data_IF_541595105659
#
_entry.id   IF_541595105659
#
_cell.length_a   1.000
_cell.length_b   1.000
_cell.length_c   1.000
_cell.angle_alpha   90.00
_cell.angle_beta   90.00
_cell.angle_gamma   90.00
#
_symmetry.space_group_name_H-M   'P 1'
#
loop_
_entity.id
_entity.type
_entity.pdbx_description
1 polymer ?
#
# COMPACT_ATOMS: atom_id res chain seq x y z
N UNK A 1 -18.97 -7.68 25.37
CA UNK A 1 -19.24 -8.17 24.34
C UNK A 1 -19.49 -6.75 23.41
N UNK A 2 -18.60 -6.55 22.46
CA UNK A 2 -18.64 -5.52 21.46
C UNK A 2 -20.01 -5.71 20.33
N UNK A 3 -20.51 -4.56 20.50
CA UNK A 3 -22.32 -4.83 19.56
C UNK A 3 -21.75 -5.33 18.30
N UNK A 4 -22.17 -5.88 17.44
CA UNK A 4 -21.51 -6.35 16.11
C UNK A 4 -21.45 -4.97 15.26
N UNK A 5 -19.91 -4.12 15.46
CA UNK A 5 -20.32 -3.17 15.05
C UNK A 5 -19.61 -2.36 13.89
N UNK A 6 -19.74 -4.02 13.01
CA UNK A 6 -19.44 -3.97 11.37
C UNK A 6 -21.02 -3.47 11.00
N UNK A 7 -22.03 -3.64 11.75
CA UNK A 7 -23.10 -3.22 11.20
C UNK A 7 -23.56 -1.83 11.39
N UNK A 8 -22.68 -0.15 11.99
CA UNK A 8 -22.82 0.33 12.36
C UNK A 8 -21.83 1.41 11.25
N UNK A 9 -21.07 0.51 11.28
CA UNK A 9 -19.59 0.73 9.67
C UNK A 9 -19.85 0.51 8.52
N UNK A 10 -20.81 -0.14 8.07
CA UNK A 10 -21.32 -0.62 7.08
C UNK A 10 -22.37 -0.14 6.29
N UNK A 11 -22.09 1.16 5.44
CA UNK A 11 -23.40 2.24 4.58
C UNK A 11 -24.01 1.11 4.22
N UNK A 12 -25.41 0.94 3.87
CA UNK A 12 -26.37 0.39 3.19
C UNK A 12 -25.84 0.14 1.77
N UNK A 13 -25.85 -1.87 1.34
CA UNK A 13 -25.54 -2.16 0.38
C UNK A 13 -23.73 -2.07 0.37
N UNK A 14 -23.31 -2.00 0.92
CA UNK A 14 -21.75 -2.03 0.98
C UNK A 14 -21.38 -3.91 1.56
N UNK A 15 -20.82 -4.00 0.74
CA UNK A 15 -20.16 -6.04 1.47
C UNK A 15 -19.20 -5.62 2.93
N UNK A 16 -19.87 -6.59 3.56
CA UNK A 16 -18.84 -6.56 4.79
C UNK A 16 -17.76 -7.17 4.51
N UNK A 17 -17.10 -7.63 3.92
CA UNK A 17 -15.83 -8.47 3.22
C UNK A 17 -14.90 -7.18 2.80
N UNK A 18 -15.44 -6.19 2.08
CA UNK A 18 -15.01 -4.95 1.61
C UNK A 18 -14.65 -4.25 2.66
N UNK A 19 -15.27 -4.03 3.63
CA UNK A 19 -15.00 -3.71 5.47
C UNK A 19 -13.82 -4.10 5.93
N UNK A 20 -14.21 -5.63 5.81
CA UNK A 20 -12.69 -6.64 6.39
C UNK A 20 -11.90 -5.92 5.85
N UNK A 21 -11.40 -6.00 4.30
CA UNK A 21 -10.21 -5.90 3.54
C UNK A 21 -10.03 -4.55 3.72
N UNK A 22 -10.83 -3.47 3.69
CA UNK A 22 -10.11 -1.98 3.12
C UNK A 22 -9.62 -1.49 4.64
N UNK A 23 -10.12 -2.10 6.31
CA UNK A 23 -9.96 -2.14 7.49
C UNK A 23 -8.49 -2.48 7.55
N UNK A 24 -7.94 -3.73 6.85
CA UNK A 24 -7.08 -4.64 6.71
C UNK A 24 -6.02 -3.74 5.84
N UNK A 25 -6.42 -3.12 5.03
CA UNK A 25 -5.38 -2.46 3.96
C UNK A 25 -4.60 -1.42 4.59
N UNK A 26 -5.65 -0.59 5.93
CA UNK A 26 -5.10 0.53 6.13
C UNK A 26 -4.76 0.33 7.70
N UNK A 27 -5.01 -0.72 8.20
CA UNK A 27 -4.10 -0.97 9.17
C UNK A 27 -2.39 -1.46 8.72
N UNK A 28 -2.35 -1.70 7.57
CA UNK A 28 -1.09 -1.71 7.84
C UNK A 28 -0.21 -0.98 7.03
N UNK A 29 -0.91 -0.23 6.13
CA UNK A 29 -0.63 1.56 6.05
C UNK A 29 -0.19 1.91 7.34
N UNK A 30 -1.17 2.02 8.20
CA UNK A 30 -0.36 2.86 9.51
C UNK A 30 0.54 2.06 10.47
N UNK A 31 1.05 0.52 10.02
CA UNK A 31 1.96 -0.07 10.19
C UNK A 31 3.79 0.23 9.82
N UNK A 32 3.56 0.39 8.60
CA UNK A 32 4.51 0.44 7.55
C UNK A 32 5.13 1.88 7.84
N UNK A 33 3.54 3.15 7.83
CA UNK A 33 4.28 4.29 8.35
C UNK A 33 5.21 4.51 9.75
N UNK A 34 4.40 3.81 10.63
CA UNK A 34 4.62 3.77 11.78
C UNK A 34 6.58 3.50 12.04
N UNK A 35 6.38 2.46 10.89
CA UNK A 35 7.92 1.67 11.07
C UNK A 35 9.15 2.39 10.20
N UNK A 36 8.72 3.39 9.25
CA UNK A 36 9.89 4.02 8.52
C UNK A 36 9.74 5.18 9.16
N UNK A 37 8.56 5.81 10.41
CA UNK A 37 9.25 7.33 11.39
C UNK A 37 9.75 6.80 12.41
N UNK A 38 10.21 4.94 12.65
CA UNK A 38 10.76 4.56 14.05
C UNK A 38 9.84 4.89 15.27
N UNK A 39 8.65 4.89 15.30
CA UNK A 39 7.74 4.88 16.04
C UNK A 39 6.74 3.92 16.78
N UNK A 40 7.05 3.97 17.76
CA UNK A 40 6.26 2.72 18.57
C UNK A 40 4.40 3.40 18.88
N UNK A 41 3.41 2.53 17.84
CA UNK A 41 2.36 2.27 18.34
C UNK A 41 1.92 1.67 19.66
N UNK A 42 1.28 2.76 20.68
CA UNK A 42 0.33 2.28 21.63
C UNK A 42 -0.62 1.50 21.24
N UNK A 43 -1.44 1.39 20.38
CA UNK A 43 -2.28 0.76 20.10
C UNK A 43 -2.01 -0.05 18.79
N UNK A 44 -3.16 -1.15 18.52
CA UNK A 44 -2.95 -1.96 17.41
C UNK A 44 -3.15 -1.34 16.74
N UNK A 45 -2.47 -1.15 15.23
CA UNK A 45 -3.03 -0.48 13.57
C UNK A 45 -4.37 -1.06 13.02
N UNK A 46 -4.97 -2.18 13.17
CA UNK A 46 -6.42 -2.17 13.42
C UNK A 46 -7.35 -1.88 13.88
N UNK A 47 -7.32 -0.92 15.07
CA UNK A 47 -8.12 -0.92 16.16
C UNK A 47 -7.71 0.78 15.71
N UNK A 48 -6.69 1.49 15.28
CA UNK A 48 -6.24 2.79 15.01
C UNK A 48 -7.26 2.96 13.69
N UNK A 49 -6.81 1.69 12.57
CA UNK A 49 -8.19 1.94 11.25
C UNK A 49 -9.36 2.17 11.57
N UNK A 50 -10.22 1.14 12.82
CA UNK A 50 -11.34 1.18 12.77
C UNK A 50 -11.84 3.00 13.62
N UNK A 51 -11.04 3.45 14.35
CA UNK A 51 -11.32 4.93 14.84
C UNK A 51 -11.05 5.77 14.04
N UNK A 52 -9.93 5.75 13.06
CA UNK A 52 -10.15 6.90 11.85
C UNK A 52 -11.11 6.72 10.44
N UNK A 53 -11.39 5.29 10.41
CA UNK A 53 -12.89 4.95 9.81
C UNK A 53 -14.28 5.98 10.87
N UNK A 54 -14.44 5.74 12.00
CA UNK A 54 -15.23 5.97 12.61
C UNK A 54 -15.05 7.72 12.78
N UNK A 55 -13.87 8.00 12.57
CA UNK A 55 -13.47 9.99 12.71
C UNK A 55 -13.57 10.44 11.18
N UNK A 56 -14.13 9.87 10.16
CA UNK A 56 -14.37 9.84 8.89
C UNK A 56 -13.22 10.26 8.40
N UNK A 57 -11.79 9.76 8.74
CA UNK A 57 -10.43 10.24 7.87
C UNK A 57 -10.32 9.23 6.52
N UNK A 58 -10.80 8.85 6.59
CA UNK A 58 -11.23 7.14 5.00
C UNK A 58 -12.53 6.96 4.99
N UNK A 59 -12.56 6.71 3.51
CA UNK A 59 -13.44 5.70 3.19
C UNK A 59 -13.12 4.49 2.11
N UNK A 60 -14.08 3.45 2.66
CA UNK A 60 -14.18 2.49 1.82
C UNK A 60 -15.19 2.61 0.65
N UNK A 61 -14.31 2.30 -1.03
CA UNK A 61 -14.92 2.17 -1.63
C UNK A 61 -15.02 0.49 -2.77
N UNK A 62 -15.54 -0.34 -3.11
CA UNK A 62 -15.91 -1.27 -3.67
C UNK A 62 -15.96 -0.65 -5.33
N UNK A 63 -14.84 -1.37 -5.34
CA UNK A 63 -14.88 -0.81 -7.00
C UNK A 63 -15.05 -2.62 -7.57
N UNK A 64 -15.90 -2.59 -8.91
CA UNK A 64 -16.27 -4.05 -9.40
C UNK A 64 -15.11 -4.68 -9.97
N UNK A 65 -14.73 -5.58 -10.31
CA UNK A 65 -13.40 -7.02 -10.12
C UNK A 65 -12.99 -6.31 -11.84
N UNK A 66 -13.70 -6.04 -12.71
CA UNK A 66 -13.03 -5.64 -13.41
C UNK A 66 -12.33 -4.22 -13.79
N UNK A 67 -12.61 -3.24 -12.73
CA UNK A 67 -11.86 -2.23 -12.85
C UNK A 67 -10.07 -2.70 -11.38
N UNK A 68 -10.44 -3.96 -11.11
CA UNK A 68 -9.43 -4.01 -9.97
C UNK A 68 -8.22 -5.13 -10.97
N UNK A 69 -8.58 -5.56 -12.03
CA UNK A 69 -7.61 -6.33 -13.11
C UNK A 69 -7.11 -4.86 -14.09
N UNK A 70 -8.14 -4.00 -14.19
CA UNK A 70 -6.92 -2.97 -15.28
C UNK A 70 -5.90 -1.97 -14.47
N UNK A 71 -6.69 -1.98 -12.75
CA UNK A 71 -5.51 -1.25 -12.00
C UNK A 71 -4.43 -2.37 -11.62
N UNK A 72 -4.43 -3.44 -11.57
CA UNK A 72 -3.49 -4.31 -10.95
C UNK A 72 -2.48 -4.85 -12.12
N UNK A 73 -3.26 -4.60 -13.46
CA UNK A 73 -2.29 -5.04 -15.07
C UNK A 73 -1.49 -3.61 -14.83
N UNK A 74 -1.77 -2.37 -14.61
CA UNK A 74 -1.00 -1.24 -15.16
C UNK A 74 -0.10 -0.80 -14.07
N UNK A 75 -0.64 -1.40 -12.88
CA UNK A 75 0.90 -1.68 -11.34
C UNK A 75 1.83 -2.44 -11.88
N UNK A 76 1.28 -3.45 -12.28
CA UNK A 76 2.63 -4.74 -12.82
C UNK A 76 3.51 -3.69 -14.47
N UNK A 77 2.87 -3.42 -15.10
CA UNK A 77 3.86 -2.47 -16.13
C UNK A 77 4.54 -1.71 -15.58
N UNK A 78 3.86 -0.86 -14.66
CA UNK A 78 4.66 0.59 -14.12
C UNK A 78 5.84 -0.35 -13.38
N UNK A 79 5.93 -1.30 -12.67
CA UNK A 79 6.97 -2.08 -12.07
C UNK A 79 7.76 -2.89 -12.99
N UNK A 80 7.64 -3.31 -14.18
CA UNK A 80 8.30 -3.59 -14.96
C UNK A 80 9.11 -2.54 -15.79
N UNK A 81 8.50 -1.08 -15.87
CA UNK A 81 9.20 0.16 -16.39
C UNK A 81 10.19 0.83 -15.62
N UNK A 82 9.21 0.65 -14.03
CA UNK A 82 11.04 0.91 -13.49
C UNK A 82 12.13 -0.54 -13.23
N UNK A 83 11.97 -1.72 -13.55
CA UNK A 83 13.01 -2.69 -13.16
C UNK A 83 13.72 -1.96 -14.40
N UNK A 84 13.28 -1.57 -15.11
CA UNK A 84 14.30 -1.93 -16.66
C UNK A 84 14.75 -0.30 -17.21
N UNK A 85 14.32 0.95 -16.08
CA UNK A 85 14.49 1.65 -16.13
C UNK A 85 16.26 1.70 -15.26
N UNK A 86 15.71 1.13 -13.99
CA UNK A 86 17.08 0.82 -12.88
C UNK A 86 18.09 -0.33 -13.69
N UNK A 87 17.41 -0.87 -14.83
CA UNK A 87 18.84 -1.89 -15.16
C UNK A 87 19.44 -0.98 -16.16
N UNK A 88 19.30 -0.09 -17.26
CA UNK A 88 19.61 0.57 -17.94
C UNK A 88 20.41 1.49 -17.16
N UNK A 89 19.93 2.41 -16.18
CA UNK A 89 21.05 3.30 -15.19
C UNK A 89 22.37 2.63 -14.66
N UNK A 90 22.28 1.35 -14.55
CA UNK A 90 23.01 0.80 -13.41
C UNK A 90 24.08 -0.03 -14.73
N UNK A 91 23.87 -0.09 -15.40
CA UNK A 91 24.90 -0.53 -16.67
C UNK A 91 25.55 0.49 -17.87
N UNK A 92 24.89 2.03 -17.23
CA UNK A 92 25.79 3.10 -17.74
C UNK A 92 26.77 3.55 -17.07
N UNK A 93 26.84 2.71 -15.56
CA UNK A 93 27.90 3.35 -14.67
C UNK A 93 28.80 2.66 -14.83
N UNK A 94 28.39 1.08 -15.04
CA UNK A 94 29.65 0.23 -14.73
C UNK A 94 30.95 0.45 -16.61
N UNK A 95 30.19 1.06 -17.31
CA UNK A 95 31.19 1.58 -18.48
C UNK A 95 32.34 2.78 -18.14
N UNK A 96 31.73 3.74 -17.30
CA UNK A 96 32.74 4.97 -16.49
C UNK A 96 33.61 4.55 -15.77
N UNK A 97 33.44 3.01 -15.28
CA UNK A 97 34.59 2.84 -14.46
C UNK A 97 35.79 2.06 -14.55
N UNK A 98 35.95 1.38 -16.13
CA UNK A 98 37.27 0.87 -16.75
C UNK A 98 38.40 1.48 -17.29
N UNK A 99 38.26 2.71 -17.49
CA UNK A 99 39.03 3.42 -18.43
C UNK A 99 40.28 4.18 -17.28
N UNK A 100 40.04 4.43 -16.31
CA UNK A 100 41.18 4.84 -15.62
C UNK A 100 42.31 3.89 -14.47
N UNK A 101 41.95 2.97 -15.14
CA UNK A 101 43.04 1.31 -14.46
C UNK A 101 44.12 0.99 -15.49
N UNK A 102 44.74 1.71 -16.42
CA UNK A 102 45.85 1.42 -17.23
C UNK A 102 46.70 2.78 -17.65
N UNK A 103 47.41 3.00 -16.15
CA UNK A 103 48.41 3.92 -16.51
C UNK A 103 49.24 3.83 -15.30
N UNK A 104 50.14 2.74 -15.06
CA UNK A 104 51.65 2.82 -14.29
C UNK A 104 52.41 1.59 -14.68
#
# INVERSE_FOLDING_TARGET
MIKPIADLLVEPGQSRYALCVGVAKRAREIAEEAADKGEILDEKPVELAVQEMQEHKYRIVETNRNEDEEADEAKELKIEEQLNEESKINADKTSDSADSKLSN
#
